data_IF_370535900053
#
_entry.id   IF_370535900053
#
_cell.length_a   1.000
_cell.length_b   1.000
_cell.length_c   1.000
_cell.angle_alpha   90.00
_cell.angle_beta   90.00
_cell.angle_gamma   90.00
#
_symmetry.space_group_name_H-M   'P 1'
#
loop_
_entity.id
_entity.type
_entity.pdbx_description
1 polymer ?
#
# COMPACT_ATOMS: atom_id res chain seq x y z
N UNK A 1 44.09 17.00 11.60
CA UNK A 1 43.03 16.14 10.82
C UNK A 1 41.53 16.95 11.11
N UNK A 2 41.22 17.56 10.41
CA UNK A 2 39.68 18.23 10.16
C UNK A 2 38.68 16.97 9.60
N UNK A 3 38.06 16.80 10.86
CA UNK A 3 37.04 15.41 10.81
C UNK A 3 35.64 16.54 10.21
N UNK A 4 34.98 17.04 9.37
CA UNK A 4 33.85 17.43 9.20
C UNK A 4 33.08 16.95 9.71
N UNK A 5 32.52 17.12 10.62
CA UNK A 5 31.16 16.46 11.43
C UNK A 5 29.76 17.30 10.90
N UNK A 6 29.54 16.95 9.58
CA UNK A 6 28.32 17.43 8.88
C UNK A 6 26.77 16.38 9.82
N UNK A 7 26.40 16.80 11.04
CA UNK A 7 25.34 16.30 11.25
C UNK A 7 24.17 16.31 10.44
N UNK A 8 24.08 15.41 9.59
CA UNK A 8 22.73 15.46 9.01
C UNK A 8 21.46 14.98 9.32
N UNK A 9 20.60 15.65 8.62
CA UNK A 9 18.95 14.48 9.11
C UNK A 9 18.47 14.24 7.98
N UNK A 10 18.47 12.52 8.18
CA UNK A 10 17.81 12.02 7.31
C UNK A 10 16.11 11.12 7.77
N UNK A 11 15.81 11.78 6.72
CA UNK A 11 14.08 11.60 7.08
C UNK A 11 13.68 10.13 6.01
N UNK A 12 13.58 9.42 6.20
CA UNK A 12 12.89 8.14 5.67
C UNK A 12 11.44 7.98 5.63
N UNK A 13 10.77 8.23 4.60
CA UNK A 13 9.23 8.04 4.49
C UNK A 13 8.67 6.58 4.56
N UNK A 14 7.87 5.87 4.47
CA UNK A 14 7.00 4.88 4.15
C UNK A 14 7.89 3.30 4.84
N UNK A 15 8.62 3.84 6.06
CA UNK A 15 9.52 2.63 6.67
C UNK A 15 8.86 1.22 6.78
N UNK A 16 7.37 1.03 6.94
CA UNK A 16 7.26 -0.47 7.05
C UNK A 16 7.71 -0.95 6.08
N UNK A 17 7.82 -0.47 4.53
CA UNK A 17 8.49 -1.27 3.31
C UNK A 17 10.11 -1.76 3.70
N UNK A 18 10.63 -0.96 4.32
CA UNK A 18 12.29 -1.21 4.70
C UNK A 18 12.81 -2.49 5.11
N UNK A 19 13.84 -3.30 4.68
CA UNK A 19 14.20 -4.05 5.22
C UNK A 19 15.52 -3.84 6.37
N UNK A 20 15.42 -4.72 7.27
CA UNK A 20 16.17 -4.68 8.64
C UNK A 20 18.04 -4.60 7.72
N UNK A 21 17.92 -5.56 6.87
CA UNK A 21 19.31 -5.77 6.02
C UNK A 21 19.75 -4.23 5.92
N UNK A 22 18.83 -3.28 5.08
CA UNK A 22 19.02 -1.89 4.40
C UNK A 22 18.76 -0.75 5.49
N UNK A 23 18.05 -1.15 6.59
CA UNK A 23 18.61 -0.15 7.85
C UNK A 23 19.71 -0.23 7.94
N UNK A 24 20.22 -1.60 8.46
CA UNK A 24 21.64 -1.68 8.63
C UNK A 24 22.88 -0.63 8.11
N UNK A 25 22.71 -0.90 6.59
CA UNK A 25 23.26 -0.37 5.61
C UNK A 25 23.24 1.28 5.78
N UNK A 26 21.88 2.10 5.85
CA UNK A 26 22.02 2.99 6.18
C UNK A 26 22.37 3.39 7.41
N UNK A 27 22.43 2.89 8.52
CA UNK A 27 23.43 3.05 10.22
C UNK A 27 25.14 3.23 9.86
N UNK A 28 25.36 2.25 9.02
CA UNK A 28 26.56 1.80 8.64
C UNK A 28 27.28 3.25 7.42
N UNK A 29 26.60 4.00 6.84
CA UNK A 29 26.39 4.35 5.79
C UNK A 29 26.54 6.01 6.44
N UNK A 30 25.39 6.14 7.33
CA UNK A 30 25.55 7.42 7.98
C UNK A 30 25.61 7.97 9.18
N UNK A 31 27.08 7.18 9.80
CA UNK A 31 27.32 6.78 11.36
C UNK A 31 26.96 8.28 12.03
N UNK A 32 27.31 9.51 11.97
CA UNK A 32 27.02 10.44 12.76
C UNK A 32 25.54 11.58 12.26
N UNK A 33 24.98 10.81 11.42
CA UNK A 33 23.14 11.31 11.28
C UNK A 33 22.57 10.97 12.42
N UNK A 34 21.36 11.88 12.17
CA UNK A 34 19.73 11.77 12.53
C UNK A 34 19.23 10.95 11.95
N UNK A 35 18.81 9.78 12.24
CA UNK A 35 18.05 9.64 11.10
C UNK A 35 16.49 9.07 11.66
N UNK A 36 15.02 9.79 11.38
CA UNK A 36 13.92 9.93 11.44
C UNK A 36 12.88 8.84 10.26
N UNK A 37 12.73 8.01 10.87
CA UNK A 37 11.50 6.97 9.89
C UNK A 37 10.14 7.71 9.87
N UNK A 38 9.87 7.69 8.96
CA UNK A 38 8.09 7.95 9.25
C UNK A 38 7.34 6.41 8.44
N UNK A 39 6.20 6.45 8.66
CA UNK A 39 5.38 5.36 8.09
C UNK A 39 4.40 4.72 9.00
N UNK A 40 3.69 3.74 8.95
CA UNK A 40 3.00 2.77 9.30
C UNK A 40 3.21 1.49 9.94
N UNK A 41 3.57 1.11 10.89
CA UNK A 41 3.95 -0.42 11.24
C UNK A 41 2.88 -1.36 10.37
N UNK A 42 1.53 -0.67 10.62
CA UNK A 42 0.53 -1.50 10.31
C UNK A 42 0.11 -2.31 8.77
N UNK A 43 0.58 -1.30 7.91
CA UNK A 43 0.79 -1.30 6.92
C UNK A 43 1.57 -2.30 5.94
N UNK A 44 1.61 -2.78 4.75
CA UNK A 44 2.51 -3.77 4.26
C UNK A 44 4.06 -3.68 4.34
N UNK A 45 4.26 -4.37 4.59
CA UNK A 45 6.14 -4.64 5.01
C UNK A 45 6.73 -4.75 3.82
N UNK A 46 7.98 -4.69 3.89
CA UNK A 46 9.15 -4.93 2.90
C UNK A 46 8.98 -6.29 1.64
N UNK A 47 8.31 -6.02 0.69
CA UNK A 47 8.67 -7.22 -0.56
C UNK A 47 9.46 -7.61 -0.64
N UNK A 48 9.07 -9.51 -0.76
CA UNK A 48 9.86 -10.40 -1.02
C UNK A 48 10.57 -10.30 -2.44
N UNK A 49 12.03 -10.55 -2.57
CA UNK A 49 13.09 -11.04 -3.52
C UNK A 49 13.49 -12.05 -3.74
N UNK A 50 13.94 -12.44 -4.96
CA UNK A 50 14.76 -13.81 -5.36
C UNK A 50 16.22 -13.63 -3.81
N UNK A 51 16.74 -12.75 -4.09
CA UNK A 51 17.67 -12.81 -2.72
C UNK A 51 17.47 -13.25 -1.27
N UNK A 52 16.11 -11.97 -1.01
CA UNK A 52 15.64 -12.38 0.15
C UNK A 52 14.28 -12.60 0.28
N UNK A 53 13.85 -13.58 0.24
CA UNK A 53 12.70 -14.49 -0.10
C UNK A 53 11.32 -14.18 1.24
N UNK A 54 12.45 -14.05 2.40
CA UNK A 54 11.70 -13.97 3.80
C UNK A 54 11.75 -12.53 3.76
N UNK A 55 11.95 -11.28 3.67
CA UNK A 55 12.60 -9.54 4.20
C UNK A 55 12.44 -9.75 5.73
N UNK A 56 12.79 -9.47 6.83
CA UNK A 56 12.71 -8.53 7.96
C UNK A 56 12.48 -7.60 7.52
N UNK A 57 11.42 -6.99 8.63
CA UNK A 57 11.11 -5.45 9.04
C UNK A 57 11.68 -5.19 10.10
N UNK A 58 12.43 -3.93 10.02
CA UNK A 58 12.84 -2.98 10.68
C UNK A 58 12.23 -3.20 12.25
N UNK A 59 13.03 -3.36 13.19
CA UNK A 59 12.71 -3.73 14.63
C UNK A 59 12.48 -2.10 15.53
N UNK A 60 11.01 -1.80 15.00
CA UNK A 60 11.04 -0.37 16.03
C UNK A 60 11.07 -0.66 17.18
N UNK A 61 10.98 -1.36 17.66
CA UNK A 61 10.56 -1.29 19.59
C UNK A 61 12.04 -0.87 20.38
N UNK A 62 13.18 -0.59 19.55
CA UNK A 62 14.38 -0.24 20.19
C UNK A 62 14.60 1.35 19.69
N UNK A 63 13.34 2.38 18.48
CA UNK A 63 13.97 3.32 18.59
C UNK A 63 12.59 4.18 19.33
N UNK A 64 12.92 5.54 19.73
CA UNK A 64 12.54 6.62 20.27
C UNK A 64 10.81 6.60 19.09
N UNK A 65 9.94 6.35 19.52
CA UNK A 65 8.96 6.55 18.61
C UNK A 65 7.72 7.74 19.31
N UNK A 66 7.10 8.40 18.26
CA UNK A 66 6.32 9.03 18.49
C UNK A 66 4.71 9.09 17.46
N UNK A 67 4.02 8.67 18.49
CA UNK A 67 2.34 7.80 18.01
C UNK A 67 1.31 8.75 17.42
N UNK A 68 1.42 9.02 16.26
CA UNK A 68 0.06 9.84 15.67
C UNK A 68 -0.87 9.05 15.61
N UNK A 69 -1.88 9.19 16.84
CA UNK A 69 -3.35 8.50 16.91
C UNK A 69 -4.82 8.83 15.59
N UNK A 70 -4.70 10.02 15.09
CA UNK A 70 -5.60 11.56 14.84
C UNK A 70 -5.36 10.40 13.01
N UNK A 71 -6.60 9.71 13.03
CA UNK A 71 -6.51 9.40 11.04
C UNK A 71 -7.40 10.37 10.31
N UNK A 72 -6.42 11.14 9.47
CA UNK A 72 -7.26 12.63 8.97
C UNK A 72 -8.15 12.28 7.95
N UNK A 73 -7.95 11.06 7.31
CA UNK A 73 -8.44 10.64 6.10
C UNK A 73 -9.57 9.96 6.32
N UNK A 74 -9.81 8.97 7.50
CA UNK A 74 -11.04 8.55 7.24
C UNK A 74 -12.14 9.16 7.99
N UNK A 75 -13.59 9.57 7.10
CA UNK A 75 -14.39 10.50 7.50
C UNK A 75 -15.49 10.01 7.99
N UNK A 76 -15.59 8.28 7.57
CA UNK A 76 -16.78 7.51 8.44
C UNK A 76 -16.32 7.13 9.38
N UNK A 77 -17.13 7.05 10.63
CA UNK A 77 -16.94 6.37 11.93
C UNK A 77 -17.31 4.81 11.88
N UNK A 78 -17.74 4.64 11.01
CA UNK A 78 -18.18 3.05 10.80
C UNK A 78 -16.56 2.52 10.05
N UNK A 79 -16.35 2.86 9.15
CA UNK A 79 -15.09 2.41 8.45
C UNK A 79 -13.71 2.80 9.43
N UNK A 80 -14.02 3.83 10.59
CA UNK A 80 -12.98 4.24 11.33
C UNK A 80 -12.88 2.82 12.34
N UNK A 81 -13.75 2.45 12.59
CA UNK A 81 -14.14 1.19 13.63
C UNK A 81 -13.36 0.11 13.18
N UNK A 82 -13.92 -0.48 11.70
CA UNK A 82 -13.18 -1.77 11.44
C UNK A 82 -11.85 -0.96 11.27
N UNK A 83 -11.13 -0.12 10.61
CA UNK A 83 -9.82 0.20 10.55
C UNK A 83 -8.65 -0.26 12.14
N UNK A 84 -9.68 0.46 13.32
CA UNK A 84 -8.97 0.62 14.56
C UNK A 84 -9.08 -1.38 15.12
N UNK A 85 -9.93 -1.75 14.66
CA UNK A 85 -10.02 -3.35 15.17
C UNK A 85 -8.99 -4.22 14.19
N UNK A 86 -8.80 -3.80 12.59
CA UNK A 86 -7.92 -4.28 12.35
C UNK A 86 -6.36 -4.14 12.57
N UNK A 87 -6.58 -2.72 12.83
CA UNK A 87 -5.09 -2.35 13.67
C UNK A 87 -4.53 -3.35 15.16
N UNK A 88 -5.52 -3.19 15.58
CA UNK A 88 -5.58 -4.21 16.93
C UNK A 88 -5.03 -5.44 17.00
N UNK A 89 -6.05 -5.96 15.84
CA UNK A 89 -5.63 -7.47 15.47
C UNK A 89 -4.23 -7.97 14.84
N UNK A 90 -3.76 -6.81 14.02
CA UNK A 90 -2.41 -6.62 13.40
C UNK A 90 -1.28 -6.41 14.83
N UNK A 91 -1.45 -5.41 15.88
CA UNK A 91 -0.61 -5.27 16.67
C UNK A 91 -0.44 -6.52 17.50
N UNK A 92 -1.61 -7.22 17.96
CA UNK A 92 -1.95 -8.50 18.82
C UNK A 92 -1.44 -9.62 18.18
N UNK A 93 -0.77 -9.60 17.12
CA UNK A 93 0.03 -10.50 15.74
C UNK A 93 -1.45 -11.54 15.87
N UNK A 94 -2.46 -11.46 15.99
CA UNK A 94 -2.97 -12.56 15.39
C UNK A 94 -3.29 -13.22 14.54
N UNK A 95 -4.10 -14.26 14.30
CA UNK A 95 -3.49 -15.32 13.09
C UNK A 95 -4.27 -14.50 11.60
N UNK A 96 -4.16 -15.02 10.82
CA UNK A 96 -4.16 -14.57 9.22
C UNK A 96 -5.76 -15.19 9.11
N UNK A 97 -6.16 -15.82 9.35
CA UNK A 97 -7.46 -16.73 8.72
C UNK A 97 -8.32 -15.35 9.91
N UNK A 98 -8.39 -15.07 11.62
CA UNK A 98 -8.96 -14.38 12.32
C UNK A 98 -9.05 -13.11 11.22
N UNK A 99 -7.77 -11.97 11.05
CA UNK A 99 -7.64 -11.50 11.08
C UNK A 99 -8.89 -11.27 9.27
N UNK A 100 -8.87 -11.95 8.67
CA UNK A 100 -9.31 -12.12 7.12
C UNK A 100 -10.97 -12.26 7.57
N UNK A 101 -11.41 -12.84 8.05
CA UNK A 101 -12.52 -13.02 8.68
C UNK A 101 -13.39 -12.18 8.66
N UNK A 102 -12.94 -11.63 10.26
CA UNK A 102 -13.69 -9.82 10.62
C UNK A 102 -13.03 -9.05 9.56
N UNK A 103 -12.48 -9.14 8.40
CA UNK A 103 -12.50 -8.15 7.57
C UNK A 103 -13.41 -8.32 6.55
N UNK A 104 -13.26 -9.78 6.24
CA UNK A 104 -14.79 -10.22 5.58
C UNK A 104 -16.21 -9.97 6.08
N UNK A 105 -16.57 -10.11 7.15
CA UNK A 105 -17.71 -10.25 8.18
C UNK A 105 -17.96 -8.38 8.06
N UNK A 106 -17.34 -7.48 8.09
CA UNK A 106 -17.26 -6.38 8.47
C UNK A 106 -18.07 -5.52 7.14
N UNK A 107 -17.38 -6.07 5.79
CA UNK A 107 -17.32 -5.97 4.29
C UNK A 107 -18.56 -6.74 4.08
N UNK A 108 -19.37 -7.52 4.85
CA UNK A 108 -20.23 -8.61 3.55
C UNK A 108 -21.76 -7.42 3.17
N UNK A 109 -21.66 -6.18 3.92
CA UNK A 109 -22.74 -5.87 2.85
C UNK A 109 -21.91 -5.03 1.79
N UNK A 110 -20.57 -5.15 0.88
CA UNK A 110 -20.48 -4.33 0.49
C UNK A 110 -20.20 -5.12 -0.59
N UNK A 111 -20.89 -6.26 -0.79
CA UNK A 111 -20.40 -7.14 -2.04
C UNK A 111 -21.13 -6.43 -3.41
N UNK A 112 -20.79 -6.31 -4.65
CA UNK A 112 -21.35 -6.04 -5.97
C UNK A 112 -20.49 -6.52 -6.87
N UNK A 113 -20.45 -6.10 -8.31
CA UNK A 113 -19.76 -5.91 -9.44
C UNK A 113 -18.68 -4.87 -9.95
N UNK A 114 -18.15 -5.07 -10.52
CA UNK A 114 -17.26 -4.19 -11.33
C UNK A 114 -17.79 -3.25 -12.30
N UNK A 115 -18.72 -3.61 -12.86
CA UNK A 115 -19.54 -3.33 -14.02
C UNK A 115 -19.37 -1.56 -14.07
N UNK A 116 -20.16 -0.91 -13.13
CA UNK A 116 -19.28 0.10 -12.75
C UNK A 116 -18.24 0.73 -12.87
N UNK A 117 -17.24 0.06 -13.44
CA UNK A 117 -16.05 0.48 -12.65
C UNK A 117 -15.60 1.42 -13.71
N UNK A 118 -14.82 2.65 -13.33
CA UNK A 118 -14.12 3.73 -14.06
C UNK A 118 -12.68 3.97 -13.55
N UNK A 119 -11.89 4.45 -14.79
CA UNK A 119 -10.27 4.39 -14.47
C UNK A 119 -9.93 5.81 -13.52
N UNK A 120 -10.59 6.42 -12.76
CA UNK A 120 -10.93 6.78 -11.15
C UNK A 120 -10.51 5.78 -10.25
N UNK A 121 -10.99 5.01 -9.91
CA UNK A 121 -11.39 3.90 -9.37
C UNK A 121 -10.22 2.99 -9.10
N UNK A 122 -9.84 2.19 -8.63
CA UNK A 122 -8.57 1.24 -8.18
C UNK A 122 -9.50 -0.72 -8.16
N UNK A 123 -8.99 -1.30 -8.82
CA UNK A 123 -9.47 -3.00 -8.86
C UNK A 123 -8.11 -3.38 -7.86
N UNK A 124 -7.96 -3.82 -6.92
CA UNK A 124 -7.29 -4.70 -6.25
C UNK A 124 -7.36 -5.92 -5.94
N UNK A 125 -6.12 -6.69 -6.14
CA UNK A 125 -6.18 -8.28 -6.33
C UNK A 125 -4.17 -8.41 -5.41
N UNK A 126 -4.40 -9.33 -4.74
CA UNK A 126 -3.47 -10.17 -4.47
C UNK A 126 -2.17 -11.03 -5.50
N UNK A 127 -3.14 -11.07 -6.67
CA UNK A 127 -2.12 -12.19 -7.68
C UNK A 127 -1.95 -10.96 -8.99
N UNK A 128 -0.80 -11.35 -9.24
CA UNK A 128 -0.26 -10.88 -10.80
C UNK A 128 -0.99 -10.98 -11.64
N UNK A 129 -1.59 -12.55 -11.63
CA UNK A 129 -3.04 -13.18 -12.76
C UNK A 129 -4.34 -12.85 -12.73
N UNK A 130 -4.70 -12.24 -11.17
CA UNK A 130 -5.96 -11.71 -10.92
C UNK A 130 -5.80 -10.84 -12.00
N UNK A 131 -4.36 -9.59 -11.62
CA UNK A 131 -4.60 -8.46 -12.01
C UNK A 131 -4.41 -8.32 -14.04
N UNK A 132 -3.90 -9.36 -14.25
CA UNK A 132 -3.89 -9.76 -15.56
C UNK A 132 -5.27 -9.81 -16.46
N UNK A 133 -5.74 -10.25 -15.46
CA UNK A 133 -8.09 -10.78 -15.69
C UNK A 133 -8.09 -9.18 -16.17
N UNK A 134 -8.02 -8.53 -14.74
CA UNK A 134 -8.99 -7.21 -14.64
C UNK A 134 -8.75 -6.64 -15.31
N UNK A 135 -7.27 -6.76 -15.72
CA UNK A 135 -6.56 -5.65 -16.96
C UNK A 135 -7.18 -5.77 -18.56
N UNK A 136 -7.30 -6.84 -18.36
CA UNK A 136 -7.87 -7.65 -19.65
C UNK A 136 -9.40 -7.50 -19.66
N UNK A 137 -9.76 -7.66 -18.87
CA UNK A 137 -11.79 -7.17 -18.59
C UNK A 137 -12.13 -6.14 -19.51
N UNK A 138 -11.22 -4.93 -18.78
CA UNK A 138 -11.33 -3.51 -18.48
C UNK A 138 -10.65 -2.69 -19.68
N UNK A 139 -9.71 -3.45 -20.44
CA UNK A 139 -8.96 -3.04 -21.78
C UNK A 139 -10.03 -1.92 -22.42
N UNK A 140 -11.28 -1.91 -22.64
CA UNK A 140 -11.94 -0.97 -23.55
C UNK A 140 -12.68 0.29 -22.70
N UNK A 141 -12.25 0.39 -21.25
CA UNK A 141 -12.04 1.53 -20.67
C UNK A 141 -11.07 1.93 -21.05
N UNK A 142 -10.76 3.60 -20.96
CA UNK A 142 -10.03 4.60 -20.85
C UNK A 142 -8.67 4.29 -20.41
N UNK A 143 -7.20 4.26 -21.56
CA UNK A 143 -6.44 3.37 -21.46
C UNK A 143 -5.66 3.88 -20.25
N UNK A 144 -5.19 3.79 -18.94
CA UNK A 144 -4.78 3.42 -17.97
C UNK A 144 -2.95 2.63 -17.75
N UNK A 145 -1.77 3.35 -18.19
CA UNK A 145 -1.17 2.73 -18.38
C UNK A 145 0.00 2.99 -16.84
N UNK A 146 0.76 2.25 -16.71
CA UNK A 146 1.78 2.13 -15.91
C UNK A 146 3.25 2.29 -16.13
N UNK A 147 4.17 3.14 -15.53
CA UNK A 147 5.65 3.43 -16.10
C UNK A 147 6.39 2.58 -15.35
N UNK A 148 7.15 1.47 -16.30
CA UNK A 148 7.64 0.48 -15.69
C UNK A 148 9.43 1.02 -15.72
N UNK A 149 9.75 2.29 -16.61
CA UNK A 149 11.43 2.35 -16.37
C UNK A 149 11.10 4.34 -16.85
N UNK A 150 11.99 4.77 -16.21
CA UNK A 150 12.19 6.50 -15.90
C UNK A 150 11.97 6.86 -17.90
N UNK A 151 11.78 7.35 -18.16
CA UNK A 151 11.76 8.25 -19.36
C UNK A 151 11.21 9.69 -19.14
N UNK A 152 11.41 10.36 -20.14
CA UNK A 152 11.27 12.42 -19.55
C UNK A 152 10.18 12.14 -18.96
N UNK A 153 10.49 12.67 -17.53
CA UNK A 153 9.54 13.48 -16.79
C UNK A 153 8.57 12.21 -16.00
N UNK A 154 8.88 11.41 -16.42
CA UNK A 154 8.29 9.96 -15.49
C UNK A 154 9.11 9.02 -15.01
N UNK A 155 8.18 8.90 -13.83
CA UNK A 155 8.92 8.09 -13.00
C UNK A 155 8.69 6.81 -12.99
N UNK A 156 9.17 5.76 -12.21
CA UNK A 156 8.85 4.70 -12.08
C UNK A 156 7.13 4.25 -11.04
N UNK A 157 6.08 3.66 -11.85
CA UNK A 157 5.09 3.30 -10.58
C UNK A 157 4.50 4.43 -11.07
N UNK A 158 4.33 5.52 -11.90
CA UNK A 158 3.39 6.39 -12.38
C UNK A 158 2.45 6.11 -13.08
N UNK A 159 1.29 6.79 -13.29
CA UNK A 159 -0.01 5.78 -13.50
C UNK A 159 -0.56 7.18 -14.41
N UNK A 160 -1.10 6.92 -15.81
CA UNK A 160 -1.07 7.91 -16.51
C UNK A 160 -2.54 7.53 -17.24
N UNK A 161 -3.22 8.34 -17.23
CA UNK A 161 -4.70 7.82 -18.63
C UNK A 161 -4.58 8.68 -19.83
N UNK A 162 -4.67 7.63 -20.59
CA UNK A 162 -4.40 8.73 -22.03
C UNK A 162 -4.26 7.19 -23.12
N UNK A 163 -5.15 7.84 -24.49
CA UNK A 163 -4.94 6.74 -25.16
C UNK A 163 -3.65 6.24 -25.87
N UNK A 164 -2.91 6.82 -26.09
CA UNK A 164 -1.26 6.25 -26.76
C UNK A 164 -0.27 5.71 -25.64
N UNK A 165 -0.05 4.78 -25.68
CA UNK A 165 1.05 4.25 -25.12
C UNK A 165 2.08 5.00 -24.62
N UNK A 166 2.39 5.45 -23.77
CA UNK A 166 3.81 6.15 -23.09
C UNK A 166 5.01 5.31 -23.56
N UNK A 167 6.37 5.62 -23.32
CA UNK A 167 7.60 4.69 -23.63
C UNK A 167 7.68 3.66 -22.25
N UNK A 168 8.07 2.46 -22.04
CA UNK A 168 8.60 1.89 -20.96
C UNK A 168 7.26 2.00 -19.90
N UNK A 169 5.89 1.36 -20.87
CA UNK A 169 4.79 1.22 -19.94
C UNK A 169 3.99 0.58 -20.06
N UNK A 170 2.88 -0.35 -19.24
CA UNK A 170 2.23 -1.13 -19.00
C UNK A 170 0.87 -0.67 -19.20
N UNK A 171 -0.28 -1.52 -20.07
CA UNK A 171 -1.93 -1.23 -19.61
C UNK A 171 -2.16 -1.86 -18.19
N UNK A 172 -2.65 -1.42 -17.63
CA UNK A 172 -3.11 -1.59 -16.22
C UNK A 172 -4.49 -0.91 -15.26
N UNK A 173 -5.55 -1.86 -15.28
CA UNK A 173 -6.35 -1.34 -14.59
C UNK A 173 -6.46 -1.63 -13.02
N UNK A 174 -5.73 -2.97 -12.85
CA UNK A 174 -5.99 -3.97 -11.21
C UNK A 174 -4.43 -3.50 -11.01
N UNK A 175 -4.36 -3.25 -9.42
CA UNK A 175 -3.09 -3.29 -8.44
C UNK A 175 -2.92 -4.28 -7.38
N UNK A 176 -1.66 -4.33 -7.13
CA UNK A 176 -1.68 -5.00 -5.64
C UNK A 176 -1.57 -4.34 -4.29
N UNK A 177 -2.32 -4.48 -3.56
CA UNK A 177 -2.31 -3.82 -2.14
C UNK A 177 -0.71 -2.93 -1.93
N UNK A 178 0.69 -3.28 -1.91
CA UNK A 178 1.49 -2.55 -1.94
C UNK A 178 1.93 -1.57 -3.08
N UNK A 179 1.06 -0.98 -4.33
CA UNK A 179 1.12 0.08 -5.12
C UNK A 179 -0.03 1.36 -5.10
N UNK A 180 -0.93 0.91 -3.48
CA UNK A 180 -1.63 1.80 -3.19
C UNK A 180 -0.84 2.71 -1.62
N UNK A 181 -0.01 2.36 -1.40
CA UNK A 181 0.33 2.97 0.06
C UNK A 181 0.97 4.64 -0.29
N UNK A 182 0.64 4.70 0.06
CA UNK A 182 0.78 6.34 -0.05
C UNK A 182 -0.20 6.93 -0.41
N UNK A 183 -1.31 6.05 -1.37
CA UNK A 183 -2.10 7.05 -1.88
C UNK A 183 -3.42 7.39 -1.35
N UNK A 184 -4.58 8.11 -1.59
CA UNK A 184 -5.48 8.87 -1.35
C UNK A 184 -6.57 8.18 -2.58
N UNK A 185 -7.66 7.90 -1.92
CA UNK A 185 -8.72 7.46 -3.10
C UNK A 185 -10.02 8.02 -2.56
N UNK A 186 -10.39 9.78 -2.94
CA UNK A 186 -11.06 10.61 -2.69
C UNK A 186 -12.54 10.21 -3.31
N UNK A 187 -13.53 10.67 -2.16
CA UNK A 187 -14.94 10.63 -2.67
C UNK A 187 -15.41 11.45 -4.03
N UNK A 188 -15.62 10.46 -4.84
CA UNK A 188 -16.31 9.68 -4.84
C UNK A 188 -15.78 8.27 -5.31
N UNK A 189 -14.86 7.93 -5.51
CA UNK A 189 -14.15 7.12 -7.14
C UNK A 189 -14.21 6.22 -5.15
N UNK A 190 -13.83 4.97 -5.96
CA UNK A 190 -14.23 3.50 -5.11
C UNK A 190 -12.70 2.73 -5.24
N UNK A 191 -12.85 1.21 -4.90
CA UNK A 191 -11.96 0.70 -4.60
C UNK A 191 -12.85 -0.79 -4.56
N UNK A 192 -12.35 -1.49 -5.43
CA UNK A 192 -13.26 -2.84 -6.03
C UNK A 192 -12.02 -3.73 -5.64
N UNK A 193 -12.23 -4.76 -4.54
CA UNK A 193 -11.36 -5.56 -3.73
C UNK A 193 -11.70 -7.61 -4.61
N UNK A 194 -10.81 -7.55 -5.33
CA UNK A 194 -10.84 -8.88 -5.20
C UNK A 194 -10.14 -9.72 -3.89
N UNK A 195 -11.07 -10.47 -3.27
CA UNK A 195 -10.32 -11.24 -2.09
C UNK A 195 -10.10 -12.18 -1.85
N UNK A 196 -10.06 -12.81 -2.75
CA UNK A 196 -9.52 -14.20 -3.19
C UNK A 196 -7.80 -14.73 -2.87
N UNK A 197 -6.96 -13.94 -3.48
CA UNK A 197 -5.74 -13.91 -3.03
C UNK A 197 -4.90 -12.59 -1.92
N UNK A 198 -6.11 -12.58 -0.77
CA UNK A 198 -5.57 -11.64 -0.01
C UNK A 198 -4.50 -12.53 1.40
N UNK A 199 -3.29 -12.42 1.17
CA UNK A 199 -2.57 -13.74 2.10
C UNK A 199 -1.63 -13.37 3.07
N UNK A 200 -1.65 -11.41 3.58
CA UNK A 200 -0.85 -11.28 4.38
C UNK A 200 -1.88 -10.70 5.77
N UNK A 201 -1.38 -10.42 6.80
CA UNK A 201 -2.09 -9.88 8.08
C UNK A 201 -2.76 -8.47 7.74
N UNK A 202 -1.71 -7.70 6.91
CA UNK A 202 -1.82 -6.24 6.63
C UNK A 202 -2.85 -5.56 5.38
N UNK A 203 -2.90 -6.61 4.72
CA UNK A 203 -3.12 -6.49 2.92
C UNK A 203 -4.73 -5.70 3.36
N UNK A 204 -5.32 -6.24 3.91
CA UNK A 204 -7.04 -5.45 4.17
C UNK A 204 -6.72 -4.13 4.47
N UNK A 205 -6.11 -4.28 5.82
CA UNK A 205 -5.97 -2.48 6.26
C UNK A 205 -5.20 -1.52 5.70
N UNK A 206 -3.90 -2.15 4.80
CA UNK A 206 -3.72 -1.22 3.92
C UNK A 206 -4.77 -0.46 2.67
N UNK A 207 -4.89 -1.80 2.24
CA UNK A 207 -6.53 -1.47 1.13
C UNK A 207 -7.69 -0.49 2.11
N UNK A 208 -8.04 -0.89 2.59
CA UNK A 208 -9.22 -0.30 3.58
C UNK A 208 -9.08 1.24 3.66
N UNK A 209 -7.47 1.39 4.62
CA UNK A 209 -7.43 2.49 4.72
C UNK A 209 -6.58 4.05 4.13
N UNK A 210 -6.86 3.19 2.72
CA UNK A 210 -7.19 4.49 1.63
C UNK A 210 -7.80 5.49 1.16
N UNK A 211 -9.45 4.78 1.53
CA UNK A 211 -10.34 5.18 1.31
C UNK A 211 -11.12 6.42 2.29
N UNK A 212 -11.52 6.99 2.26
CA UNK A 212 -12.23 7.70 3.33
C UNK A 212 -13.64 7.75 3.55
N UNK A 213 -14.59 6.60 3.13
CA UNK A 213 -16.02 6.23 3.26
C UNK A 213 -16.00 4.93 3.45
N UNK A 214 -16.41 4.22 3.88
CA UNK A 214 -17.03 2.52 3.67
C UNK A 214 -17.50 2.31 2.32
N UNK A 215 -18.61 3.54 1.75
CA UNK A 215 -19.07 2.86 0.64
C UNK A 215 -18.34 3.19 -0.70
N UNK A 216 -17.15 3.51 -0.47
CA UNK A 216 -16.32 3.45 -1.56
C UNK A 216 -15.85 2.21 -1.61
N UNK A 217 -15.88 0.94 -0.76
CA UNK A 217 -15.47 -0.19 -1.17
C UNK A 217 -16.52 -0.97 -1.58
N UNK A 218 -15.85 -1.90 -2.57
CA UNK A 218 -17.14 -2.83 -3.07
C UNK A 218 -16.37 -4.08 -3.23
N UNK A 219 -16.55 -5.28 -2.41
CA UNK A 219 -15.86 -6.35 -2.80
C UNK A 219 -16.93 -7.25 -4.12
N UNK A 220 -15.53 -8.07 -5.07
CA UNK A 220 -16.20 -7.91 -6.16
C UNK A 220 -15.48 -9.70 -6.47
#
# INVERSE_FOLDING_TARGET
KVIFNDRRVLIIDESSKIKQSDHNKIIKLYPNSIIIYLGDICQLGPIPSPIEPNPKSIDFSKFHTIVYKKNYRCKCPKLKVILDSLRGLILGNHDLNMINKYAMDSLKNNKGTDDNYTTNDYIISGTKDKCIFYTEKHKDKPKRWLIKAPSKGLYVGDIIIQETQPPNSELRHCFTAHSLQGITIKNPNKIYIDPVSIFTKQMFYTILSRVEYLNQIVLI
#
